data_IF_495911847500
#
_entry.id   IF_495911847500
#
_cell.length_a   1.000
_cell.length_b   1.000
_cell.length_c   1.000
_cell.angle_alpha   90.00
_cell.angle_beta   90.00
_cell.angle_gamma   90.00
#
_symmetry.space_group_name_H-M   'P 1'
#
loop_
_entity.id
_entity.type
_entity.pdbx_description
1 polymer ?
#
# COMPACT_ATOMS: atom_id res chain seq x y z
N UNK A 1 -4.03 -1.49 22.78
CA UNK A 1 -4.73 0.15 21.94
C UNK A 1 -4.44 0.15 20.96
N UNK A 2 -5.08 0.63 19.48
CA UNK A 2 -5.41 0.68 18.34
C UNK A 2 -4.10 1.05 18.09
N UNK A 3 -3.22 0.71 16.93
CA UNK A 3 -1.75 1.09 16.63
C UNK A 3 -2.62 2.03 14.71
N UNK A 4 -1.90 3.73 15.11
CA UNK A 4 -1.55 4.40 14.04
C UNK A 4 -0.90 4.35 13.27
N UNK A 5 -0.98 4.54 11.76
CA UNK A 5 0.56 4.34 10.70
C UNK A 5 -0.14 5.80 10.28
N UNK A 6 1.35 6.44 10.13
CA UNK A 6 1.46 7.88 9.44
C UNK A 6 1.95 7.19 7.89
N UNK A 7 1.03 7.84 6.81
CA UNK A 7 1.48 7.59 5.29
C UNK A 7 2.18 8.50 4.70
N UNK A 8 3.69 8.12 4.92
CA UNK A 8 4.71 8.74 4.40
C UNK A 8 4.35 9.37 3.29
N UNK A 9 3.96 9.47 1.68
CA UNK A 9 3.49 10.03 0.63
C UNK A 9 3.09 11.74 1.07
N UNK A 10 2.35 11.63 2.32
CA UNK A 10 1.78 12.79 3.21
C UNK A 10 2.99 13.94 3.31
N UNK A 11 3.96 13.25 3.55
CA UNK A 11 5.45 14.44 3.92
C UNK A 11 6.37 14.51 2.80
N UNK A 12 6.45 13.58 1.34
CA UNK A 12 7.34 13.20 0.33
C UNK A 12 8.07 14.18 0.06
N UNK A 13 8.00 15.37 0.28
CA UNK A 13 9.05 16.73 0.01
C UNK A 13 9.54 17.01 1.23
N UNK A 14 10.11 16.07 2.12
CA UNK A 14 10.85 16.25 3.20
C UNK A 14 12.42 15.57 2.85
N UNK A 15 13.04 16.47 2.78
CA UNK A 15 14.33 16.11 2.43
C UNK A 15 14.87 15.04 2.35
N UNK A 16 15.13 14.63 3.84
CA UNK A 16 15.76 13.38 4.80
C UNK A 16 14.59 12.42 4.91
N UNK A 17 14.64 11.15 4.48
CA UNK A 17 13.81 9.80 4.92
C UNK A 17 14.54 9.95 6.35
N UNK A 18 15.51 9.65 6.86
CA UNK A 18 15.43 9.30 8.34
C UNK A 18 15.57 10.49 9.31
N UNK A 19 15.64 11.59 9.11
CA UNK A 19 14.75 12.52 10.17
C UNK A 19 13.33 12.82 9.95
N UNK A 20 12.75 12.66 8.72
CA UNK A 20 11.34 12.28 8.76
C UNK A 20 10.90 11.38 9.74
N UNK A 21 11.38 10.00 9.17
CA UNK A 21 11.03 8.96 10.89
C UNK A 21 11.31 9.09 11.65
N UNK A 22 12.71 9.64 12.43
CA UNK A 22 12.86 10.06 13.65
C UNK A 22 11.59 11.02 14.10
N UNK A 23 11.70 12.10 13.47
CA UNK A 23 10.03 13.45 13.51
C UNK A 23 8.95 12.61 13.59
N UNK A 24 8.57 11.58 13.11
CA UNK A 24 7.47 10.81 13.16
C UNK A 24 7.66 9.81 14.66
N UNK A 25 8.26 9.25 14.44
CA UNK A 25 9.02 8.60 15.75
C UNK A 25 8.50 9.41 17.67
N UNK A 26 9.18 10.54 17.11
CA UNK A 26 8.95 11.70 18.58
C UNK A 26 7.48 11.90 18.91
N UNK A 27 6.74 11.67 17.65
CA UNK A 27 5.30 12.30 17.58
C UNK A 27 4.60 11.25 18.29
N UNK A 28 5.06 9.83 18.72
CA UNK A 28 4.57 8.85 18.81
C UNK A 28 4.08 7.93 18.13
N UNK A 29 4.11 7.67 16.71
CA UNK A 29 3.36 6.75 15.73
C UNK A 29 4.68 5.70 16.57
N UNK A 30 4.13 4.68 16.07
CA UNK A 30 5.06 3.28 15.73
C UNK A 30 4.88 3.00 14.29
N UNK A 31 4.13 3.14 13.36
CA UNK A 31 3.98 2.62 12.26
C UNK A 31 3.98 3.61 11.34
N UNK A 32 4.50 3.06 10.18
CA UNK A 32 4.30 3.91 8.58
C UNK A 32 3.97 3.44 8.09
N UNK A 33 3.28 4.17 6.52
CA UNK A 33 3.00 3.26 5.30
C UNK A 33 4.07 3.70 4.32
N UNK A 34 4.15 2.91 3.48
CA UNK A 34 5.23 3.21 2.32
C UNK A 34 4.82 3.73 0.99
N UNK A 35 5.27 3.75 -0.26
CA UNK A 35 5.16 4.39 -1.51
C UNK A 35 6.12 4.15 -2.50
N UNK A 36 5.82 3.94 -3.53
CA UNK A 36 6.94 3.28 -4.68
C UNK A 36 8.07 4.00 -4.65
N UNK A 37 8.63 4.98 -4.18
CA UNK A 37 9.59 6.36 -4.65
C UNK A 37 10.89 5.72 -4.00
N UNK A 38 9.77 4.74 -2.51
CA UNK A 38 10.43 4.83 -1.48
C UNK A 38 11.02 3.41 -1.86
N UNK A 39 11.07 2.63 -2.39
CA UNK A 39 11.29 1.19 -2.72
C UNK A 39 12.29 1.24 -3.64
N UNK A 40 12.92 2.42 -3.99
CA UNK A 40 14.26 2.13 -5.14
C UNK A 40 15.18 2.61 -4.72
N UNK A 41 15.02 2.39 -3.20
CA UNK A 41 16.50 2.51 -2.27
C UNK A 41 16.30 1.57 -1.15
N UNK A 42 15.64 0.20 -0.97
CA UNK A 42 15.26 -0.73 -0.05
C UNK A 42 16.31 -0.84 1.01
N UNK A 43 17.82 -0.79 0.95
CA UNK A 43 19.11 -0.49 1.84
C UNK A 43 18.47 0.78 2.81
N UNK A 44 18.02 1.56 1.89
CA UNK A 44 18.18 3.05 2.92
C UNK A 44 17.61 3.06 3.66
N UNK A 45 16.13 2.74 2.89
CA UNK A 45 14.88 2.78 3.69
C UNK A 45 14.70 1.65 4.88
N UNK A 46 15.37 0.39 4.85
CA UNK A 46 15.71 -0.54 5.84
C UNK A 46 16.03 -0.02 7.33
N UNK A 47 17.31 0.71 6.40
CA UNK A 47 18.29 1.09 7.73
C UNK A 47 17.11 2.39 8.44
N UNK A 48 17.16 3.48 7.70
CA UNK A 48 16.20 4.36 8.18
C UNK A 48 14.93 3.57 9.37
N UNK A 49 14.25 2.66 9.00
CA UNK A 49 13.47 2.23 9.99
C UNK A 49 13.87 1.31 10.75
N UNK A 50 15.11 0.58 10.54
CA UNK A 50 15.36 0.39 11.83
C UNK A 50 16.15 1.45 12.60
N UNK A 51 16.67 2.58 12.51
CA UNK A 51 17.28 3.33 12.97
C UNK A 51 16.25 4.35 14.24
N UNK A 52 15.04 4.37 13.25
CA UNK A 52 13.80 5.45 13.96
C UNK A 52 13.13 3.78 15.02
N UNK A 53 13.16 2.87 14.65
CA UNK A 53 12.33 1.82 15.73
C UNK A 53 10.71 1.90 14.64
N UNK A 54 10.22 2.64 13.95
CA UNK A 54 9.46 2.53 13.18
C UNK A 54 8.78 1.22 12.53
N UNK A 55 7.46 0.78 12.39
CA UNK A 55 7.39 -0.95 11.49
C UNK A 55 6.66 -0.07 10.25
N UNK A 56 7.04 -0.04 9.23
CA UNK A 56 6.49 -0.63 8.11
C UNK A 56 5.57 -1.07 7.70
N UNK A 57 4.49 -1.17 7.99
CA UNK A 57 3.53 -2.71 8.16
C UNK A 57 2.36 -2.58 7.17
N UNK A 58 2.63 -1.85 6.52
CA UNK A 58 1.25 -1.39 5.01
C UNK A 58 2.36 -0.70 3.85
N UNK A 59 2.53 -0.65 2.79
CA UNK A 59 2.67 0.33 1.52
C UNK A 59 1.95 0.20 0.51
N UNK A 60 1.80 1.35 0.06
CA UNK A 60 1.44 1.53 -1.68
C UNK A 60 1.85 0.68 -2.46
N UNK A 61 1.48 0.57 -3.49
CA UNK A 61 1.90 -0.05 -4.80
C UNK A 61 0.96 0.26 -5.82
N UNK A 62 1.69 0.90 -6.94
CA UNK A 62 0.98 1.13 -8.14
C UNK A 62 0.77 -0.19 -9.01
N UNK A 63 -0.04 0.30 -9.88
CA UNK A 63 -1.22 -1.21 -10.57
C UNK A 63 -0.22 -1.88 -11.54
N UNK A 64 1.16 -1.15 -12.26
CA UNK A 64 1.84 -1.73 -13.31
C UNK A 64 2.83 -2.16 -12.19
N UNK A 65 3.13 -1.60 -11.17
CA UNK A 65 3.84 -2.55 -10.11
C UNK A 65 3.51 -4.10 -9.74
N UNK A 66 2.22 -3.70 -9.20
CA UNK A 66 1.73 -5.35 -9.25
C UNK A 66 0.90 -6.05 -10.23
N UNK A 67 0.89 -5.31 -11.52
CA UNK A 67 0.49 -6.67 -12.24
C UNK A 67 1.66 -6.78 -13.27
N UNK A 68 2.72 -6.29 -13.40
CA UNK A 68 4.14 -6.26 -14.15
C UNK A 68 5.55 -6.49 -13.13
N UNK A 69 5.28 -6.21 -12.05
CA UNK A 69 6.58 -6.60 -11.26
C UNK A 69 6.20 -6.85 -9.75
N UNK A 70 5.52 -8.10 -9.70
CA UNK A 70 5.25 -8.87 -8.33
C UNK A 70 6.64 -9.29 -7.80
N UNK A 71 7.72 -9.60 -8.52
CA UNK A 71 8.56 -10.02 -7.59
C UNK A 71 9.59 -8.99 -6.82
N UNK A 72 9.34 -7.84 -7.65
CA UNK A 72 10.15 -6.35 -6.89
C UNK A 72 8.74 -5.97 -5.78
N UNK A 73 8.03 -5.99 -6.04
CA UNK A 73 6.63 -5.42 -5.11
C UNK A 73 7.13 -6.61 -3.88
N UNK A 74 7.26 -7.94 -3.78
CA UNK A 74 8.04 -8.84 -2.94
C UNK A 74 8.96 -8.87 -2.26
N UNK A 75 10.07 -8.38 -3.08
CA UNK A 75 11.59 -7.88 -2.23
C UNK A 75 10.88 -6.58 -1.16
N UNK A 76 10.44 -5.80 -1.65
CA UNK A 76 10.08 -4.82 -0.87
C UNK A 76 9.58 -5.13 0.71
N UNK A 77 7.79 -5.91 0.14
CA UNK A 77 7.25 -6.72 1.29
C UNK A 77 8.20 -7.46 2.11
N UNK A 78 8.95 -8.40 2.17
CA UNK A 78 10.09 -9.31 2.60
C UNK A 78 10.81 -8.42 3.48
N UNK A 79 11.58 -7.87 2.99
CA UNK A 79 13.10 -6.48 3.18
C UNK A 79 12.44 -5.81 4.33
N UNK A 80 11.02 -5.52 3.97
CA UNK A 80 10.29 -4.14 5.48
C UNK A 80 9.13 -5.07 6.17
N UNK A 81 8.65 -6.39 5.93
CA UNK A 81 8.26 -7.33 6.73
C UNK A 81 6.47 -6.47 6.24
N UNK A 82 6.46 -5.90 5.75
CA UNK A 82 5.01 -5.62 5.95
C UNK A 82 3.96 -6.74 5.59
N UNK A 83 2.59 -6.49 6.33
CA UNK A 83 1.25 -6.91 6.69
C UNK A 83 0.41 -6.95 5.24
N UNK A 84 0.25 -6.00 4.81
CA UNK A 84 -0.55 -5.27 4.04
C UNK A 84 -0.02 -4.21 3.09
N UNK A 85 -0.70 -4.57 1.74
CA UNK A 85 -0.44 -3.65 0.57
C UNK A 85 -1.56 -3.02 -0.25
N UNK A 86 -1.80 -1.52 -0.71
CA UNK A 86 -2.68 -1.41 -0.94
C UNK A 86 -2.46 -0.50 -2.67
N UNK A 87 -3.42 -0.85 -3.19
CA UNK A 87 -3.43 0.31 -4.51
C UNK A 87 -3.82 1.63 -4.39
N UNK A 88 -3.09 2.54 -4.17
CA UNK A 88 -3.99 3.41 -3.82
C UNK A 88 -4.57 4.39 -5.21
N UNK A 89 -4.16 4.77 -6.13
CA UNK A 89 -4.69 5.61 -7.75
C UNK A 89 -4.53 4.58 -8.76
N UNK A 90 -5.36 4.54 -9.03
CA UNK A 90 -5.94 4.55 -10.83
C UNK A 90 -6.26 5.64 -11.34
N UNK A 91 -5.63 5.87 -12.55
CA UNK A 91 -6.18 6.80 -13.73
C UNK A 91 -7.70 6.44 -14.22
N UNK A 92 -8.41 7.81 -14.29
CA UNK A 92 -9.92 7.53 -15.05
C UNK A 92 -10.30 6.81 -15.83
N UNK A 93 -9.33 6.55 -16.91
CA UNK A 93 -9.26 5.46 -17.90
C UNK A 93 -8.62 3.81 -17.53
N UNK A 94 -8.33 3.35 -16.78
CA UNK A 94 -8.26 2.66 -15.37
C UNK A 94 -9.28 1.84 -14.34
N UNK A 95 -10.29 3.16 -14.08
CA UNK A 95 -11.08 2.96 -13.16
C UNK A 95 -12.50 1.60 -14.04
N UNK A 96 -12.38 0.81 -13.34
CA UNK A 96 -13.49 -0.49 -13.63
C UNK A 96 -14.61 1.06 -13.30
N UNK A 97 -15.85 0.84 -14.24
CA UNK A 97 -17.10 1.32 -14.41
C UNK A 97 -18.07 0.59 -13.48
N UNK A 98 -17.97 -0.48 -13.32
CA UNK A 98 -19.13 -1.70 -13.23
C UNK A 98 -18.29 -2.71 -12.13
N UNK A 99 -19.46 -3.18 -11.18
CA UNK A 99 -19.11 -3.82 -10.04
C UNK A 99 -18.08 -5.50 -10.65
N UNK A 100 -19.05 -5.40 -11.99
CA UNK A 100 -18.02 -6.72 -12.41
C UNK A 100 -16.76 -6.45 -13.06
N UNK A 101 -16.42 -5.34 -13.41
CA UNK A 101 -15.21 -5.07 -13.82
C UNK A 101 -14.42 -4.58 -12.31
N UNK A 102 -14.53 -4.52 -11.61
CA UNK A 102 -14.52 -4.06 -10.06
C UNK A 102 -13.97 -5.52 -9.76
N UNK A 103 -14.64 -6.53 -9.74
CA UNK A 103 -14.07 -7.72 -9.61
C UNK A 103 -13.77 -8.49 -10.43
N UNK A 104 -13.93 -8.21 -11.77
CA UNK A 104 -12.47 -8.48 -12.52
C UNK A 104 -10.78 -8.62 -12.39
N UNK A 105 -11.00 -6.74 -11.77
CA UNK A 105 -9.30 -6.17 -11.40
C UNK A 105 -9.11 -6.74 -10.25
N UNK A 106 -9.95 -7.26 -8.92
CA UNK A 106 -9.11 -7.75 -7.91
C UNK A 106 -8.98 -9.11 -8.36
N UNK A 107 -9.35 -10.02 -9.28
CA UNK A 107 -8.99 -10.88 -9.90
C UNK A 107 -7.69 -11.10 -10.38
N UNK A 108 -7.56 -10.13 -11.30
CA UNK A 108 -6.16 -9.56 -11.99
C UNK A 108 -4.81 -9.83 -10.93
N UNK A 109 -5.40 -9.02 -9.93
CA UNK A 109 -4.52 -8.71 -8.65
C UNK A 109 -3.92 -9.85 -8.14
N UNK A 110 -5.25 -10.64 -7.52
CA UNK A 110 -4.90 -11.59 -7.09
C UNK A 110 -3.85 -12.79 -7.40
N UNK A 111 -4.30 -13.06 -8.98
CA UNK A 111 -3.44 -13.71 -9.49
C UNK A 111 -1.93 -14.03 -9.62
N UNK A 112 -1.26 -12.49 -8.88
CA UNK A 112 0.26 -11.62 -8.85
C UNK A 112 0.36 -12.81 -7.44
N UNK A 113 -0.38 -12.57 -6.62
CA UNK A 113 -0.22 -12.73 -4.80
C UNK A 113 -0.88 -14.59 -3.78
N UNK A 114 -1.82 -15.05 -4.87
CA UNK A 114 -1.91 -16.19 -4.76
C UNK A 114 -1.21 -17.33 -4.43
N UNK A 115 0.04 -17.32 -4.34
CA UNK A 115 0.71 -18.54 -4.49
C UNK A 115 1.80 -18.31 -2.93
N UNK A 116 1.83 -17.33 -2.46
CA UNK A 116 3.36 -16.28 -2.27
C UNK A 116 3.29 -15.49 -0.52
N UNK A 117 2.27 -16.43 0.42
CA UNK A 117 2.08 -15.96 1.21
C UNK A 117 1.95 -14.93 2.14
N UNK A 118 0.92 -13.79 1.73
CA UNK A 118 0.73 -12.63 1.66
C UNK A 118 -1.36 -12.25 1.95
N UNK A 119 -1.23 -11.90 3.33
CA UNK A 119 -2.39 -11.97 3.45
C UNK A 119 -3.55 -10.91 2.97
N UNK A 120 -3.09 -9.35 2.54
CA UNK A 120 -4.40 -8.48 2.36
C UNK A 120 -3.65 -7.29 1.33
N UNK A 121 -4.67 -7.48 0.22
CA UNK A 121 -4.68 -6.23 -0.74
C UNK A 121 -6.35 -5.38 -0.59
N UNK A 122 -6.19 -4.38 -0.35
CA UNK A 122 -7.16 -3.44 -0.54
C UNK A 122 -6.85 -2.28 -1.22
N UNK A 123 -8.10 -1.76 -2.30
CA UNK A 123 -7.98 -1.17 -3.16
C UNK A 123 -8.68 0.00 -3.19
N UNK A 124 -8.46 1.28 -3.08
CA UNK A 124 -9.58 2.48 -2.81
C UNK A 124 -9.61 2.72 -4.10
N UNK A 125 -11.03 3.10 -4.51
CA UNK A 125 -11.72 4.38 -5.25
C UNK A 125 -11.98 5.91 -4.00
N UNK A 126 -12.08 6.24 -4.63
CA UNK A 126 -12.05 7.78 -4.06
C UNK A 126 -13.56 8.38 -4.22
N UNK A 127 -14.56 7.67 -4.72
CA UNK A 127 -15.75 7.52 -5.34
C UNK A 127 -16.87 6.74 -4.38
N UNK A 128 -17.73 6.73 -4.46
CA UNK A 128 -18.70 5.78 -3.19
C UNK A 128 -19.08 4.98 -4.64
N UNK A 129 -18.81 3.34 -4.03
CA UNK A 129 -19.11 2.21 -4.89
C UNK A 129 -20.68 2.27 -4.51
N UNK A 130 -21.51 2.55 -5.43
CA UNK A 130 -22.65 2.29 -4.96
C UNK A 130 -23.50 1.05 -4.91
N UNK A 131 -22.95 -0.31 -3.73
CA UNK A 131 -22.79 -1.73 -4.09
C UNK A 131 -24.42 -1.72 -3.51
N UNK A 132 -25.59 -0.90 -3.06
CA UNK A 132 -26.26 -1.61 -2.37
C UNK A 132 -27.72 -0.91 -2.93
N UNK A 133 -27.80 -0.97 -4.18
CA UNK A 133 -28.97 -0.46 -4.81
C UNK A 133 -29.97 -1.74 -5.69
N UNK A 134 -29.90 -2.75 -5.09
CA UNK A 134 -30.49 -4.24 -5.63
C UNK A 134 -31.27 -5.51 -4.38
N UNK A 135 -31.67 -4.41 -3.48
CA UNK A 135 -32.87 -5.01 -2.65
C UNK A 135 -33.89 -4.74 -3.46
N UNK A 136 -34.15 -5.50 -4.31
CA UNK A 136 -35.72 -5.32 -4.64
C UNK A 136 -36.19 -6.73 -4.65
N UNK A 137 -37.42 -7.02 -3.67
CA UNK A 137 -38.41 -7.82 -3.45
C UNK A 137 -37.87 -9.27 -4.07
N UNK A 138 -37.97 -10.09 -3.11
CA UNK A 138 -38.83 -11.42 -3.14
C UNK A 138 -38.82 -11.47 -1.37
#
# INVERSE_FOLDING_TARGET
MKKYSFQLYSARNFSSLADLLKTIASMGYEQVEGFSDLYNDLEKLTNALELSGLQMTSGHFGIDELENDIEGCMAVIRATNMKAIFCPYLSPEERPLTAVKWSEFGTRLQKGFCRKDFRFLLIFSSEPINMLKNKQHI
#
